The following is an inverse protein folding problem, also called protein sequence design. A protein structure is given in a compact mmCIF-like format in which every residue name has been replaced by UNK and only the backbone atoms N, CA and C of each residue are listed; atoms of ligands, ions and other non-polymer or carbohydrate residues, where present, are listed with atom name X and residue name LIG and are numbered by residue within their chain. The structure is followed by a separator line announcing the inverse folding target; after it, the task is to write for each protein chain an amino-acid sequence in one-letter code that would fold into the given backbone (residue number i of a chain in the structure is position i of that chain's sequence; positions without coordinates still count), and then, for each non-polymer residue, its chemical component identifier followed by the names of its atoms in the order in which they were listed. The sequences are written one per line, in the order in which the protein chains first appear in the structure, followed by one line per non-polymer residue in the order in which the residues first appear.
data_IF_097732765382
#
_entry.id   IF_097732765382
#
_cell.length_a   1.000
_cell.length_b   1.000
_cell.length_c   1.000
_cell.angle_alpha   90.00
_cell.angle_beta   90.00
_cell.angle_gamma   90.00
#
_symmetry.space_group_name_H-M   'P 1'
#
loop_
_entity.id
_entity.type
_entity.pdbx_description
1 polymer ?
#
# COMPACT_ATOMS: atom_id res chain seq x y z
N UNK A 1 21.11 -20.95 4.06
CA UNK A 1 20.94 -20.12 4.36
C UNK A 1 21.06 -18.06 4.19
N UNK A 2 22.32 -17.69 3.30
CA UNK A 2 22.03 -16.86 2.46
C UNK A 2 21.17 -16.66 1.38
N UNK A 3 20.59 -18.13 0.91
CA UNK A 3 19.89 -17.85 0.22
C UNK A 3 18.11 -17.71 0.39
N UNK A 4 17.73 -17.71 1.85
CA UNK A 4 16.52 -17.48 2.31
C UNK A 4 16.73 -16.00 2.61
N UNK A 5 17.54 -14.74 3.18
CA UNK A 5 17.73 -13.54 2.87
C UNK A 5 17.55 -12.72 2.18
N UNK A 6 17.86 -13.54 0.96
CA UNK A 6 17.56 -13.10 -0.83
C UNK A 6 16.01 -12.91 -0.72
N UNK A 7 15.13 -14.25 -0.32
CA UNK A 7 13.71 -13.91 -0.86
C UNK A 7 13.06 -13.03 0.11
N UNK A 8 13.19 -12.54 1.26
CA UNK A 8 12.67 -11.12 1.98
C UNK A 8 12.86 -10.02 1.70
N UNK A 9 13.77 -9.64 0.48
CA UNK A 9 14.39 -8.76 -0.16
C UNK A 9 13.32 -8.05 -1.53
N UNK A 10 12.67 -9.53 -2.25
CA UNK A 10 11.89 -9.48 -3.19
C UNK A 10 10.81 -8.33 -2.75
N UNK A 11 10.79 -7.16 -3.26
CA UNK A 11 9.72 -6.35 -3.33
C UNK A 11 8.44 -6.87 -3.52
N UNK A 12 7.55 -7.22 -1.84
CA UNK A 12 6.27 -7.99 -1.35
C UNK A 12 5.41 -6.71 -2.28
N UNK A 13 5.32 -5.67 -2.67
CA UNK A 13 4.19 -4.67 -3.02
C UNK A 13 3.41 -5.11 -3.66
N UNK A 14 3.51 -6.30 -4.35
CA UNK A 14 2.43 -7.01 -5.50
C UNK A 14 1.59 -8.04 -4.39
N UNK A 15 2.02 -8.28 -3.40
CA UNK A 15 1.33 -8.94 -2.59
C UNK A 15 0.41 -8.57 -1.72
N UNK A 16 1.53 -7.29 -1.27
CA UNK A 16 0.53 -5.69 -0.48
C UNK A 16 -1.39 -5.45 -1.08
N UNK A 17 -0.90 -5.18 -2.55
CA UNK A 17 -2.03 -4.71 -3.38
C UNK A 17 -2.73 -6.24 -3.08
N UNK A 18 -2.57 -7.09 -3.21
CA UNK A 18 -3.63 -8.01 -3.77
C UNK A 18 -4.07 -8.69 -2.12
N UNK A 19 -3.78 -8.41 -1.46
CA UNK A 19 -4.11 -8.49 -0.27
C UNK A 19 -5.35 -7.51 0.15
N UNK A 20 -4.89 -6.25 -0.01
CA UNK A 20 -5.79 -5.40 -0.13
C UNK A 20 -7.26 -5.30 -0.60
N UNK A 21 -7.04 -5.10 -2.26
CA UNK A 21 -8.13 -5.49 -2.77
C UNK A 21 -9.15 -6.61 -2.72
N UNK A 22 -8.13 -7.48 -1.88
CA UNK A 22 -9.16 -8.81 -2.00
C UNK A 22 -10.09 -8.35 -0.59
N UNK A 23 -9.52 -7.90 0.31
CA UNK A 23 -10.23 -7.44 1.61
C UNK A 23 -11.43 -6.60 1.40
N UNK A 24 -11.25 -5.20 0.20
CA UNK A 24 -12.24 -4.38 -0.14
C UNK A 24 -13.27 -5.07 -0.70
N UNK A 25 -12.36 -6.09 -1.31
CA UNK A 25 -13.86 -6.98 -2.33
C UNK A 25 -14.75 -7.62 -1.65
N UNK A 26 -14.58 -8.08 -0.22
CA UNK A 26 -14.90 -8.98 0.18
C UNK A 26 -16.08 -7.96 1.16
N UNK A 27 -15.36 -6.96 1.54
CA UNK A 27 -16.18 -5.89 2.24
C UNK A 27 -17.45 -5.76 1.68
N UNK A 28 -17.12 -5.07 0.10
CA UNK A 28 -18.05 -4.57 -0.55
C UNK A 28 -19.01 -5.62 -1.21
N UNK A 29 -18.82 -7.11 -1.29
CA UNK A 29 -19.44 -8.42 -1.39
C UNK A 29 -20.53 -8.41 -0.22
N UNK A 30 -20.10 -8.17 1.26
CA UNK A 30 -21.18 -8.19 2.21
C UNK A 30 -21.65 -7.19 2.40
N UNK A 31 -21.44 -5.63 2.07
CA UNK A 31 -22.06 -4.79 1.94
C UNK A 31 -23.58 -4.84 0.83
N UNK A 32 -23.25 -5.38 -0.01
CA UNK A 32 -24.41 -5.87 -1.27
C UNK A 32 -24.95 -6.93 -0.24
N UNK A 33 -24.46 -7.91 0.14
CA UNK A 33 -25.54 -8.75 0.23
C UNK A 33 -26.25 -8.61 1.14
N UNK A 34 -26.11 -7.79 2.31
CA UNK A 34 -26.75 -6.89 3.22
C UNK A 34 -27.66 -5.75 2.18
N UNK A 35 -27.37 -5.35 1.66
CA UNK A 35 -28.28 -4.08 0.81
C UNK A 35 -29.63 -5.15 0.18
N UNK A 36 -29.11 -6.30 -0.70
CA UNK A 36 -30.04 -6.68 -1.41
C UNK A 36 -31.57 -7.92 -0.92
N UNK A 37 -30.53 -8.55 0.40
CA UNK A 37 -30.89 -9.30 1.25
C UNK A 37 -31.03 -9.46 2.47
N UNK A 38 -30.61 -8.23 2.69
CA UNK A 38 -30.90 -7.71 4.09
C UNK A 38 -32.57 -7.00 4.76
N UNK A 39 -32.66 -7.99 5.62
CA UNK A 39 -33.94 -7.26 6.26
C UNK A 39 -33.90 -5.87 7.27
N UNK A 40 -34.68 -5.21 7.35
CA UNK A 40 -34.88 -4.02 8.30
C UNK A 40 -34.66 -4.42 9.86
N UNK A 41 -33.46 -4.74 9.99
CA UNK A 41 -33.08 -5.13 11.78
C UNK A 41 -31.68 -4.22 11.96
N UNK A 42 -32.10 -3.82 13.29
CA UNK A 42 -30.63 -3.16 13.73
C UNK A 42 -29.37 -3.61 13.75
N UNK A 43 -29.40 -4.94 13.78
CA UNK A 43 -28.50 -5.82 13.82
C UNK A 43 -27.50 -5.77 12.20
N UNK A 44 -28.49 -5.78 11.12
CA UNK A 44 -27.50 -5.66 9.71
C UNK A 44 -27.38 -4.16 9.44
N UNK A 45 -27.81 -3.02 10.48
CA UNK A 45 -27.65 -1.72 10.35
C UNK A 45 -25.96 -1.45 11.10
N UNK A 46 -25.97 -2.15 12.27
CA UNK A 46 -24.70 -2.46 12.92
C UNK A 46 -23.31 -2.84 11.97
N UNK A 47 -23.69 -3.88 11.68
CA UNK A 47 -22.73 -4.53 10.85
C UNK A 47 -22.51 -3.98 9.93
N UNK A 48 -23.21 -3.29 8.83
CA UNK A 48 -22.99 -2.10 7.76
C UNK A 48 -21.90 -1.29 8.00
N UNK A 49 -22.29 -0.52 9.41
CA UNK A 49 -21.34 0.77 9.88
C UNK A 49 -19.98 -0.56 10.42
N UNK A 50 -20.40 -1.41 11.06
CA UNK A 50 -18.63 -2.08 11.43
C UNK A 50 -17.89 -2.84 9.69
N UNK A 51 -18.48 -2.94 8.85
CA UNK A 51 -17.99 -3.15 8.06
C UNK A 51 -17.28 -2.06 6.83
N UNK A 52 -17.97 -1.23 6.99
CA UNK A 52 -17.61 0.24 6.25
C UNK A 52 -16.72 1.01 7.00
N UNK A 53 -16.74 0.87 8.89
CA UNK A 53 -15.20 1.37 9.62
C UNK A 53 -14.32 0.21 9.33
N UNK A 54 -14.43 -0.88 9.26
CA UNK A 54 -13.11 -1.90 8.56
C UNK A 54 -12.68 -1.68 7.09
N UNK A 55 -13.23 -0.71 6.36
CA UNK A 55 -12.77 -0.66 4.90
C UNK A 55 -12.46 0.57 5.00
N UNK A 56 -12.54 2.03 5.94
CA UNK A 56 -11.26 2.81 6.28
C UNK A 56 -10.49 2.47 6.81
N UNK A 57 -10.45 1.61 7.56
CA UNK A 57 -9.49 1.22 8.68
C UNK A 57 -8.35 0.64 7.74
N UNK A 58 -8.48 -0.49 6.80
CA UNK A 58 -7.55 -1.16 5.91
C UNK A 58 -7.08 0.01 4.70
N UNK A 59 -8.35 0.55 4.33
CA UNK A 59 -7.62 2.07 3.33
C UNK A 59 -6.52 3.09 4.25
N UNK A 60 -6.85 3.24 5.52
CA UNK A 60 -6.05 4.07 6.32
C UNK A 60 -4.52 3.24 6.00
N UNK A 61 -4.57 2.39 6.84
CA UNK A 61 -3.33 1.09 7.12
C UNK A 61 -2.48 0.93 5.83
N UNK A 62 -3.41 0.99 4.76
CA UNK A 62 -2.63 1.01 3.39
C UNK A 62 -1.73 2.19 3.04
N UNK A 63 -2.61 3.51 3.35
CA UNK A 63 -1.48 4.32 2.65
C UNK A 63 -0.70 4.85 3.86
N UNK A 64 -0.76 4.60 5.10
CA UNK A 64 0.03 4.72 6.23
C UNK A 64 1.24 4.05 5.94
N UNK A 65 1.08 2.97 5.68
CA UNK A 65 2.20 1.63 5.89
C UNK A 65 3.06 2.10 4.47
N UNK A 66 2.11 3.04 3.30
CA UNK A 66 3.13 2.75 2.70
C UNK A 66 3.89 4.03 2.46
N UNK A 67 3.49 5.15 3.25
CA UNK A 67 4.27 6.25 3.13
C UNK A 67 5.75 5.83 4.21
N UNK A 68 5.03 5.06 5.12
CA UNK A 68 5.98 4.25 6.23
C UNK A 68 7.17 4.11 5.59
N UNK A 69 6.84 2.92 5.33
CA UNK A 69 7.74 2.24 4.00
C UNK A 69 8.62 3.30 2.74
N UNK A 70 8.25 4.21 2.34
CA UNK A 70 8.45 4.69 1.68
C UNK A 70 10.28 5.84 2.37
N UNK A 71 9.92 6.09 3.22
CA UNK A 71 9.94 7.35 4.27
C UNK A 71 11.39 5.98 4.49
N UNK A 72 11.34 5.19 5.06
CA UNK A 72 12.15 4.18 4.86
C UNK A 72 13.33 4.41 4.33
N UNK A 73 13.01 3.54 3.16
CA UNK A 73 13.71 3.79 1.85
C UNK A 73 14.41 4.74 1.60
N UNK A 74 13.65 5.39 1.45
CA UNK A 74 14.75 6.79 1.16
C UNK A 74 15.93 7.56 2.72
N UNK A 75 15.46 7.51 3.58
CA UNK A 75 16.70 7.15 4.44
C UNK A 75 17.70 6.20 4.72
N UNK A 76 17.42 4.68 3.85
CA UNK A 76 18.55 3.44 4.01
C UNK A 76 19.34 4.02 2.78
N UNK A 77 18.78 4.89 1.95
CA UNK A 77 19.72 5.64 0.62
C UNK A 77 20.33 6.08 0.98
N UNK A 78 19.90 7.52 1.62
CA UNK A 78 20.01 8.26 2.04
C UNK A 78 22.01 8.19 2.81
N UNK A 79 21.55 7.34 3.81
CA UNK A 79 22.78 6.43 4.69
C UNK A 79 23.77 5.59 4.02
N UNK A 80 23.33 5.19 3.18
CA UNK A 80 24.47 4.56 2.38
C UNK A 80 25.04 4.98 1.01
N UNK A 81 24.91 6.35 1.10
CA UNK A 81 25.60 7.64 0.47
C UNK A 81 25.30 7.56 -1.10
N UNK A 82 24.40 6.53 -1.66
CA UNK A 82 24.03 6.55 -2.90
C UNK A 82 22.97 8.22 -3.14
N UNK A 83 23.60 9.28 -3.06
CA UNK A 83 22.64 10.13 -3.90
C UNK A 83 22.97 10.37 -4.99
N UNK A 84 22.75 10.22 -5.99
CA UNK A 84 22.06 10.04 -7.10
C UNK A 84 21.53 11.76 -7.79
N UNK A 85 22.61 12.43 -7.47
CA UNK A 85 22.40 14.21 -8.19
C UNK A 85 21.69 13.83 -9.83
N UNK A 86 20.39 13.31 -9.46
CA UNK A 86 19.84 13.31 -11.22
C UNK A 86 19.47 14.93 -11.45
N UNK A 87 20.07 15.72 -10.96
CA UNK A 87 20.18 16.93 -11.69
C UNK A 87 20.20 16.67 -13.13
N UNK A 88 19.53 17.85 -13.56
CA UNK A 88 19.96 17.73 -15.47
C UNK A 88 21.59 18.44 -15.98
N UNK A 89 22.50 17.66 -15.39
CA UNK A 89 24.09 17.63 -15.64
C UNK A 89 24.62 17.36 -16.52
N UNK A 90 24.14 16.46 -17.28
CA UNK A 90 24.76 15.74 -18.18
C UNK A 90 24.48 16.27 -19.80
N UNK A 91 24.29 17.69 -19.63
CA UNK A 91 23.92 18.19 -21.26
C UNK A 91 24.83 19.00 -21.88
N UNK A 92 26.10 19.65 -21.00
CA UNK A 92 26.69 20.91 -21.11
C UNK A 92 27.84 20.77 -20.97
N UNK A 93 28.08 19.71 -20.93
CA UNK A 93 29.74 19.39 -20.85
C UNK A 93 30.34 19.08 -22.28
N UNK A 94 29.82 18.95 -23.31
CA UNK A 94 30.21 19.07 -24.74
C UNK A 94 30.08 20.78 -25.61
N UNK A 95 29.99 21.49 -24.72
CA UNK A 95 29.88 22.85 -25.59
C UNK A 95 31.18 23.82 -24.80
N UNK A 96 32.42 23.12 -24.91
CA UNK A 96 33.46 24.13 -24.67
C UNK A 96 34.39 23.86 -25.75
N UNK A 97 34.25 25.07 -26.92
CA UNK A 97 35.58 24.97 -27.88
C UNK A 97 36.27 25.96 -27.12
#
# INVERSE_FOLDING_TARGET
MADDVARVSKDNWKIRRRVVFGALGYIAIMLAYIVFVGTDSALFGQVAVGLIGAAVAIIGSYVFGAVFDDNGKRRLMAERGEVDDDGPRGRWSKFKI
#
